data_IF_370740272291
#
_entry.id   IF_370740272291
#
_cell.length_a   1.000
_cell.length_b   1.000
_cell.length_c   1.000
_cell.angle_alpha   90.00
_cell.angle_beta   90.00
_cell.angle_gamma   90.00
#
_symmetry.space_group_name_H-M   'P 1'
#
loop_
_entity.id
_entity.type
_entity.pdbx_description
1 polymer ?
#
# COMPACT_ATOMS: atom_id res chain seq x y z
N UNK A 1 -12.47 19.52 45.95
CA UNK A 1 -11.46 19.28 44.43
C UNK A 1 -11.77 18.07 44.50
N UNK A 2 -12.36 17.53 43.58
CA UNK A 2 -12.81 16.17 43.12
C UNK A 2 -11.72 16.30 41.97
N UNK A 3 -10.71 15.17 42.00
CA UNK A 3 -10.01 14.90 40.88
C UNK A 3 -10.88 14.05 40.28
N UNK A 4 -11.47 14.76 38.58
CA UNK A 4 -11.62 13.66 37.56
C UNK A 4 -10.62 12.57 37.08
N UNK A 5 -10.73 11.50 37.23
CA UNK A 5 -9.65 10.06 37.28
C UNK A 5 -10.32 9.61 35.45
N UNK A 6 -9.68 9.81 34.53
CA UNK A 6 -10.26 10.25 33.53
C UNK A 6 -9.14 8.54 32.99
N UNK A 7 -10.17 7.36 33.14
CA UNK A 7 -10.11 6.46 32.81
C UNK A 7 -9.06 5.61 31.57
N UNK A 8 -7.86 5.86 31.30
CA UNK A 8 -7.47 5.76 30.51
C UNK A 8 -7.07 3.95 29.51
N UNK A 9 -8.52 3.62 29.82
CA UNK A 9 -7.80 1.48 29.86
C UNK A 9 -8.66 1.16 28.83
N UNK A 10 -9.50 2.30 27.70
CA UNK A 10 -9.78 1.58 26.33
C UNK A 10 -9.15 2.05 25.24
N UNK A 11 -7.80 2.39 25.26
CA UNK A 11 -6.95 2.43 24.18
C UNK A 11 -6.27 0.83 23.93
N UNK A 12 -6.94 0.76 22.32
CA UNK A 12 -6.38 -1.09 21.95
C UNK A 12 -6.93 -2.38 22.48
N UNK A 13 -7.84 -2.32 22.06
CA UNK A 13 -9.07 -3.88 21.63
C UNK A 13 -9.05 -3.44 20.14
N UNK A 14 -7.97 -3.33 19.06
CA UNK A 14 -8.34 -3.86 17.89
C UNK A 14 -8.91 -5.07 17.53
N UNK A 15 -9.87 -5.48 16.94
CA UNK A 15 -10.21 -6.56 16.67
C UNK A 15 -9.58 -7.22 16.23
N UNK A 16 -9.23 -8.53 16.12
CA UNK A 16 -8.02 -9.68 15.49
C UNK A 16 -9.15 -9.78 14.25
N UNK A 17 -9.71 -9.13 13.39
CA UNK A 17 -10.75 -9.31 12.72
C UNK A 17 -10.12 -8.72 11.48
N UNK A 18 -10.36 -9.68 10.22
CA UNK A 18 -9.76 -8.71 8.89
C UNK A 18 -11.04 -7.90 8.36
N UNK A 19 -10.67 -6.60 7.93
CA UNK A 19 -11.75 -6.16 7.53
C UNK A 19 -11.61 -5.33 6.21
N UNK A 20 -12.83 -5.21 5.64
CA UNK A 20 -12.80 -4.37 3.93
C UNK A 20 -12.06 -2.86 4.33
N UNK A 21 -11.52 -2.54 3.50
CA UNK A 21 -10.73 -1.19 3.23
C UNK A 21 -11.07 -0.86 1.97
N UNK A 22 -10.65 0.57 1.29
CA UNK A 22 -10.44 0.83 0.03
C UNK A 22 -9.53 2.26 0.58
N UNK A 23 -8.88 3.01 -0.23
CA UNK A 23 -7.61 3.62 -0.80
C UNK A 23 -8.80 4.18 -1.57
N UNK A 24 -8.68 5.83 -0.63
CA UNK A 24 -9.96 6.81 -0.92
C UNK A 24 -9.15 7.45 -2.38
N UNK A 25 -8.60 7.77 -2.98
CA UNK A 25 -8.16 8.67 -3.87
C UNK A 25 -9.08 7.58 -5.39
N UNK A 26 -9.45 6.77 -5.07
CA UNK A 26 -10.81 6.31 -5.88
C UNK A 26 -11.39 7.47 -6.40
N UNK A 27 -12.13 8.47 -5.18
CA UNK A 27 -13.57 9.09 -5.46
C UNK A 27 -12.66 10.62 -5.22
N UNK A 28 -11.07 10.99 -5.71
CA UNK A 28 -10.58 12.23 -5.20
C UNK A 28 -11.25 13.14 -6.30
N UNK A 29 -12.56 12.66 -7.20
CA UNK A 29 -13.25 14.09 -7.61
C UNK A 29 -14.51 14.87 -6.99
N UNK A 30 -14.60 13.68 -5.28
CA UNK A 30 -15.65 14.13 -4.64
C UNK A 30 -15.41 14.58 -3.19
N UNK A 31 -16.05 14.98 -1.91
CA UNK A 31 -15.73 15.66 -0.95
C UNK A 31 -15.10 14.44 -0.34
N UNK A 32 -14.22 13.75 0.97
CA UNK A 32 -14.45 13.65 1.64
C UNK A 32 -15.39 13.26 2.16
N UNK A 33 -16.67 13.77 2.69
CA UNK A 33 -17.77 13.39 3.13
C UNK A 33 -18.44 12.18 2.27
N UNK A 34 -18.69 13.14 1.19
CA UNK A 34 -19.41 12.28 0.08
C UNK A 34 -18.49 10.61 -0.21
N UNK A 35 -17.50 10.67 -0.14
CA UNK A 35 -16.62 9.73 -0.60
C UNK A 35 -17.08 8.52 0.59
N UNK A 36 -16.64 8.72 1.63
CA UNK A 36 -16.67 7.88 3.14
C UNK A 36 -18.57 7.86 3.38
N UNK A 37 -19.39 8.42 2.85
CA UNK A 37 -20.51 7.93 2.97
C UNK A 37 -21.02 7.10 1.55
N UNK A 38 -20.56 6.87 0.49
CA UNK A 38 -20.43 5.96 -0.06
C UNK A 38 -19.90 4.69 0.27
N UNK A 39 -18.77 4.73 1.00
CA UNK A 39 -17.67 3.27 1.66
C UNK A 39 -18.47 3.14 2.57
N UNK A 40 -19.57 3.71 3.13
CA UNK A 40 -19.84 3.19 4.69
C UNK A 40 -21.39 2.17 3.97
N UNK A 41 -21.96 2.72 2.54
CA UNK A 41 -23.00 2.99 2.36
C UNK A 41 -23.02 1.72 1.79
N UNK A 42 -21.96 0.92 1.42
CA UNK A 42 -21.26 -0.28 0.78
C UNK A 42 -21.24 -1.50 1.59
N UNK A 43 -20.84 -1.03 3.30
CA UNK A 43 -20.22 -1.11 4.39
C UNK A 43 -18.68 -2.14 4.18
N UNK A 44 -18.50 -1.23 4.33
CA UNK A 44 -16.69 -0.70 3.68
C UNK A 44 -16.16 -0.40 5.73
N UNK A 45 -15.49 -1.00 6.32
CA UNK A 45 -14.96 -1.03 7.80
C UNK A 45 -13.79 -0.06 7.89
N UNK A 46 -13.45 0.12 7.42
CA UNK A 46 -12.27 1.09 7.20
C UNK A 46 -12.01 1.69 5.45
N UNK A 47 -10.77 2.77 6.24
CA UNK A 47 -10.28 3.53 4.76
C UNK A 47 -8.70 3.87 4.85
N UNK A 48 -7.74 3.69 3.72
CA UNK A 48 -6.85 3.77 3.65
C UNK A 48 -7.03 5.56 2.91
N UNK A 49 -6.11 6.04 3.56
CA UNK A 49 -5.93 7.64 3.20
C UNK A 49 -4.75 7.90 2.29
N UNK A 50 -5.36 8.35 0.76
CA UNK A 50 -4.31 9.53 0.32
C UNK A 50 -3.81 10.63 0.41
N UNK A 51 -2.45 11.07 0.91
CA UNK A 51 -2.33 11.69 1.78
C UNK A 51 -1.09 12.81 1.24
N UNK A 52 -0.45 12.83 -0.31
CA UNK A 52 0.70 12.77 -1.05
C UNK A 52 0.75 11.94 -2.06
N UNK A 53 2.11 12.61 -2.78
CA UNK A 53 2.73 11.40 -3.67
C UNK A 53 1.70 11.28 -4.96
N UNK A 54 1.82 10.29 -5.15
CA UNK A 54 0.87 9.61 -6.54
C UNK A 54 -0.42 9.54 -6.29
N UNK A 55 -1.15 9.06 -4.99
CA UNK A 55 -2.31 9.39 -4.51
C UNK A 55 -2.90 10.65 -4.17
N UNK A 56 -2.33 11.77 -4.26
CA UNK A 56 -2.85 13.03 -4.10
C UNK A 56 -3.15 13.50 -2.91
N UNK A 57 -3.64 14.53 -2.43
CA UNK A 57 -4.37 15.44 -1.18
C UNK A 57 -5.67 15.55 -1.59
N UNK A 58 -6.59 15.18 -1.99
CA UNK A 58 -7.91 15.67 -2.53
C UNK A 58 -8.64 15.08 -1.02
N UNK A 59 -8.25 14.11 0.32
CA UNK A 59 -9.28 13.94 1.26
C UNK A 59 -8.50 14.11 2.55
N UNK A 60 -7.14 14.31 2.16
CA UNK A 60 -6.20 14.53 2.99
C UNK A 60 -4.85 15.35 3.00
N UNK A 61 -4.62 16.49 2.91
CA UNK A 61 -3.72 17.70 2.65
C UNK A 61 -2.62 17.80 4.13
N UNK A 62 -1.90 16.77 5.01
CA UNK A 62 -1.09 16.50 6.07
C UNK A 62 -0.76 17.90 6.49
N UNK A 63 -0.07 18.87 5.37
CA UNK A 63 0.17 20.26 6.02
C UNK A 63 -0.73 21.50 6.90
N UNK A 64 -1.52 21.05 5.98
CA UNK A 64 -2.91 21.98 6.19
C UNK A 64 -3.23 21.29 7.38
N UNK A 65 -3.31 19.83 7.91
CA UNK A 65 -4.31 19.47 9.24
C UNK A 65 -2.90 19.43 10.14
N UNK A 66 -2.01 19.55 10.12
CA UNK A 66 -0.90 19.95 10.87
C UNK A 66 -0.92 21.81 11.24
N UNK A 67 -1.12 22.04 10.83
CA UNK A 67 -1.03 23.28 10.76
C UNK A 67 -2.39 24.01 11.70
N UNK A 68 -3.28 23.72 11.11
CA UNK A 68 -5.00 24.45 12.23
C UNK A 68 -5.61 22.68 12.94
N UNK A 69 -5.65 23.01 13.82
CA UNK A 69 -6.24 21.59 15.10
C UNK A 69 -7.58 21.85 14.60
N UNK A 70 -8.20 23.03 14.46
CA UNK A 70 -9.87 22.63 14.36
C UNK A 70 -10.29 22.00 12.82
N UNK A 71 -9.39 22.19 12.11
CA UNK A 71 -9.27 21.48 10.83
C UNK A 71 -9.27 20.18 11.07
N UNK A 72 -8.13 19.22 11.87
CA UNK A 72 -7.85 18.41 12.08
C UNK A 72 -8.72 17.65 13.05
N UNK A 73 -9.71 18.46 13.70
CA UNK A 73 -10.57 17.84 14.85
C UNK A 73 -11.78 17.76 13.26
N UNK A 74 -12.38 18.32 12.85
CA UNK A 74 -13.50 18.06 11.93
C UNK A 74 -13.50 17.06 10.87
N UNK A 75 -12.07 17.20 10.09
CA UNK A 75 -11.44 15.88 9.23
C UNK A 75 -11.84 14.78 10.36
N UNK A 76 -11.40 14.58 11.18
CA UNK A 76 -11.45 12.74 12.08
C UNK A 76 -12.83 12.80 12.31
N UNK A 77 -13.69 13.85 12.67
CA UNK A 77 -15.31 13.79 13.35
C UNK A 77 -15.92 13.54 11.77
N UNK A 78 -15.39 13.63 10.39
CA UNK A 78 -16.16 13.15 9.17
C UNK A 78 -15.92 11.54 9.50
N UNK A 79 -14.86 10.93 9.53
CA UNK A 79 -14.78 9.41 9.92
C UNK A 79 -15.66 9.03 10.56
N UNK A 80 -15.89 9.19 11.82
CA UNK A 80 -16.43 8.82 13.67
C UNK A 80 -18.43 9.40 12.70
N UNK A 81 -18.44 10.18 11.85
CA UNK A 81 -19.97 10.41 11.52
C UNK A 81 -20.69 9.08 10.75
N UNK A 82 -19.22 8.43 9.81
CA UNK A 82 -19.88 7.11 9.67
C UNK A 82 -19.44 5.87 10.00
N UNK A 83 -18.56 5.80 11.20
CA UNK A 83 -18.45 4.79 11.67
C UNK A 83 -17.12 4.06 10.87
N UNK A 84 -16.46 5.02 10.08
CA UNK A 84 -15.30 4.34 9.34
C UNK A 84 -13.52 4.42 10.18
N UNK A 85 -12.65 3.04 10.24
CA UNK A 85 -11.31 3.62 10.68
C UNK A 85 -10.58 3.97 9.97
N UNK A 86 -9.47 4.74 9.95
CA UNK A 86 -8.47 5.14 9.45
C UNK A 86 -7.59 3.85 9.35
N UNK A 87 -6.84 3.13 8.68
CA UNK A 87 -6.37 2.03 8.14
C UNK A 87 -4.71 2.42 8.48
N UNK A 88 -4.38 3.53 7.61
CA UNK A 88 -3.22 3.36 7.34
C UNK A 88 -3.05 4.86 6.54
N UNK A 89 -1.82 5.74 6.21
CA UNK A 89 -1.72 6.87 5.37
C UNK A 89 -1.10 6.57 4.42
N UNK A 90 -1.43 6.79 3.00
CA UNK A 90 -0.69 6.41 1.49
C UNK A 90 -0.28 7.46 1.16
N UNK A 91 1.58 7.68 0.93
CA UNK A 91 1.94 8.50 0.56
C UNK A 91 3.12 8.13 -1.09
N UNK A 92 2.48 7.51 -1.48
CA UNK A 92 3.07 6.92 -2.66
C UNK A 92 3.99 7.80 -3.86
N UNK A 93 5.84 7.74 -3.85
CA UNK A 93 6.67 8.78 -4.35
C UNK A 93 7.78 7.63 -4.48
N UNK A 94 8.43 9.20 -5.25
CA UNK A 94 10.30 8.68 -5.50
C UNK A 94 10.94 9.65 -5.48
N UNK A 95 10.89 9.55 -3.51
CA UNK A 95 11.84 10.38 -2.68
C UNK A 95 13.27 10.31 -2.82
N UNK A 96 13.92 9.26 -4.00
CA UNK A 96 15.02 9.14 -3.80
C UNK A 96 15.28 9.29 -5.57
N UNK A 97 14.08 10.16 -6.39
CA UNK A 97 14.22 10.69 -7.71
C UNK A 97 15.46 11.60 -7.70
N UNK A 98 16.35 11.21 -9.21
CA UNK A 98 17.46 11.89 -9.27
C UNK A 98 17.35 13.56 -9.82
N UNK A 99 16.13 13.99 -9.86
CA UNK A 99 15.90 15.07 -10.18
C UNK A 99 15.74 15.77 -8.50
N UNK A 100 16.38 16.50 -8.23
CA UNK A 100 16.50 17.12 -6.67
C UNK A 100 15.09 17.52 -5.82
N UNK A 101 14.49 18.36 -7.05
CA UNK A 101 13.27 19.15 -6.53
C UNK A 101 12.38 17.84 -6.46
N UNK A 102 12.37 17.35 -7.51
CA UNK A 102 10.89 16.23 -7.30
C UNK A 102 11.05 15.02 -6.16
N UNK A 103 12.52 14.65 -5.38
CA UNK A 103 12.94 14.13 -4.55
C UNK A 103 12.32 14.88 -3.56
N UNK A 104 12.74 15.89 -3.38
CA UNK A 104 12.20 16.63 -2.38
C UNK A 104 11.08 16.97 -1.64
N UNK A 105 10.11 17.06 -2.93
CA UNK A 105 8.30 17.45 -2.31
C UNK A 105 7.79 16.14 -2.28
N UNK A 106 8.95 14.41 -2.51
CA UNK A 106 7.84 13.47 -2.34
C UNK A 106 8.94 13.09 -0.47
N UNK A 107 9.59 13.58 -0.53
CA UNK A 107 10.29 13.61 0.83
C UNK A 107 9.59 14.44 1.76
N UNK A 108 9.09 15.52 1.16
CA UNK A 108 8.37 16.61 2.83
C UNK A 108 6.72 15.81 2.87
N UNK A 109 6.29 15.07 1.62
CA UNK A 109 4.95 14.77 1.38
C UNK A 109 5.20 13.58 2.55
N UNK A 110 5.81 12.70 2.61
CA UNK A 110 6.17 11.25 3.22
C UNK A 110 6.55 12.21 4.69
N UNK A 111 7.43 12.73 5.21
CA UNK A 111 7.68 13.64 6.32
C UNK A 111 5.95 14.19 7.15
N UNK A 112 5.62 15.12 6.13
CA UNK A 112 4.26 15.43 6.79
C UNK A 112 3.02 14.39 6.56
N UNK A 113 3.34 13.07 5.81
CA UNK A 113 2.19 11.91 6.57
C UNK A 113 2.75 11.11 7.37
N UNK A 114 3.97 11.32 7.98
CA UNK A 114 4.50 11.05 9.50
C UNK A 114 4.10 11.55 10.65
N UNK A 115 4.21 12.81 10.62
CA UNK A 115 3.65 14.05 11.62
C UNK A 115 1.94 13.57 11.34
N UNK A 116 1.31 13.89 10.40
CA UNK A 116 -0.21 13.49 10.60
C UNK A 116 -0.41 12.01 11.42
N UNK A 117 0.65 11.06 10.85
CA UNK A 117 -0.15 9.88 11.48
C UNK A 117 0.27 9.69 12.97
N UNK A 118 1.78 10.31 13.82
CA UNK A 118 1.61 10.66 14.66
C UNK A 118 0.91 11.44 15.47
N UNK A 119 0.11 12.31 15.15
CA UNK A 119 -0.93 13.66 15.79
C UNK A 119 -2.60 12.65 15.83
N UNK A 120 -2.41 11.06 14.76
CA UNK A 120 -3.91 10.89 15.03
C UNK A 120 -3.87 9.56 15.40
N UNK A 121 -2.20 9.08 15.90
CA UNK A 121 -2.10 7.39 16.42
C UNK A 121 -2.30 6.30 15.67
N UNK A 122 -1.82 7.00 13.98
CA UNK A 122 -1.46 5.58 13.04
C UNK A 122 -0.35 5.22 13.16
N UNK A 123 0.19 4.26 13.23
CA UNK A 123 1.55 3.09 13.17
C UNK A 123 2.29 3.13 11.75
N UNK A 124 1.30 3.11 10.57
CA UNK A 124 1.46 2.56 9.57
C UNK A 124 1.61 3.66 8.29
N UNK A 125 2.58 3.61 7.34
CA UNK A 125 2.39 4.64 6.43
C UNK A 125 2.77 3.51 5.36
N UNK A 126 1.94 3.34 4.14
CA UNK A 126 2.19 2.96 2.90
C UNK A 126 2.94 4.04 2.33
N UNK A 127 3.89 3.34 1.21
CA UNK A 127 4.82 4.05 -0.12
C UNK A 127 5.40 3.03 -0.45
N UNK A 128 6.35 3.81 -1.68
CA UNK A 128 7.13 3.33 -2.63
C UNK A 128 8.63 3.41 -2.18
N UNK A 129 9.16 2.23 -2.35
CA UNK A 129 11.00 2.47 -2.13
C UNK A 129 11.33 3.40 -2.53
N UNK A 130 10.86 3.75 -4.01
CA UNK A 130 11.79 5.13 -4.61
C UNK A 130 12.69 4.31 -5.89
N UNK A 131 13.18 5.09 -6.86
CA UNK A 131 13.79 4.48 -7.80
C UNK A 131 15.17 5.62 -8.01
N UNK A 132 16.51 5.59 -7.87
CA UNK A 132 17.25 6.56 -8.47
C UNK A 132 17.83 6.36 -9.81
N UNK A 133 18.65 7.48 -9.93
CA UNK A 133 19.30 7.37 -11.39
C UNK A 133 20.35 6.08 -11.38
N UNK A 134 21.05 5.74 -12.58
CA UNK A 134 22.10 4.70 -12.57
C UNK A 134 23.39 5.58 -11.91
N UNK A 135 23.76 6.77 -11.92
CA UNK A 135 24.95 7.54 -11.32
C UNK A 135 24.29 8.83 -10.49
N UNK A 136 24.69 9.73 -10.48
CA UNK A 136 24.50 10.89 -9.77
C UNK A 136 24.55 11.97 -10.72
N UNK A 137 24.89 11.43 -11.59
CA UNK A 137 24.54 13.24 -12.96
C UNK A 137 23.22 12.99 -13.50
N UNK A 138 22.31 11.71 -13.51
CA UNK A 138 21.41 11.77 -13.74
C UNK A 138 20.37 11.81 -13.64
N UNK A 139 19.24 12.81 -14.21
CA UNK A 139 18.01 13.06 -14.17
C UNK A 139 16.58 12.87 -14.21
N UNK A 140 16.70 11.31 -14.43
CA UNK A 140 15.30 10.35 -14.26
C UNK A 140 15.63 9.06 -13.88
N UNK A 141 14.65 8.32 -13.35
CA UNK A 141 14.91 7.08 -12.51
C UNK A 141 15.46 6.06 -13.88
N UNK A 142 16.06 4.99 -12.83
CA UNK A 142 16.81 4.26 -13.80
C UNK A 142 16.30 2.64 -13.29
N UNK A 143 15.31 1.75 -13.86
CA UNK A 143 15.06 0.34 -13.69
C UNK A 143 16.02 -0.37 -14.09
N UNK A 144 16.83 -1.13 -13.19
CA UNK A 144 17.57 -1.95 -13.86
C UNK A 144 17.14 -3.08 -13.20
N UNK A 145 16.59 -4.09 -13.68
CA UNK A 145 16.50 -5.08 -13.44
C UNK A 145 17.02 -6.76 -14.54
N UNK A 146 18.25 -6.41 -15.31
CA UNK A 146 18.86 -7.21 -16.10
C UNK A 146 20.36 -7.22 -15.62
N UNK A 147 21.14 -8.40 -15.22
CA UNK A 147 22.41 -8.71 -14.84
C UNK A 147 23.38 -8.65 -15.61
N UNK A 148 23.20 -8.42 -16.92
CA UNK A 148 23.84 -8.41 -18.00
C UNK A 148 23.41 -7.55 -19.40
N UNK A 149 24.28 -6.57 -19.90
CA UNK A 149 25.47 -6.27 -19.30
C UNK A 149 26.29 -5.78 -17.85
N UNK A 150 27.39 -5.76 -17.54
CA UNK A 150 27.90 -5.40 -16.25
C UNK A 150 27.35 -3.98 -15.38
N UNK A 151 27.26 -2.87 -17.00
CA UNK A 151 27.14 -2.28 -16.39
C UNK A 151 25.97 -1.63 -15.41
N UNK A 152 24.90 -2.50 -15.91
CA UNK A 152 23.37 -2.57 -15.07
C UNK A 152 23.81 -3.15 -13.36
N UNK A 153 24.75 -3.89 -13.40
CA UNK A 153 25.31 -4.48 -11.87
C UNK A 153 25.93 -3.18 -11.32
N UNK A 154 26.74 -2.32 -11.89
CA UNK A 154 27.16 -1.10 -11.21
C UNK A 154 26.11 -0.01 -10.93
N UNK A 155 25.01 0.15 -11.71
CA UNK A 155 23.84 1.03 -11.44
C UNK A 155 23.19 0.45 -10.26
N UNK A 156 23.06 -0.82 -10.16
CA UNK A 156 22.25 -1.22 -9.25
C UNK A 156 23.30 -1.13 -7.58
N UNK A 157 24.42 -1.64 -8.04
CA UNK A 157 25.30 -1.38 -6.73
C UNK A 157 25.27 0.29 -6.01
N UNK A 158 25.44 1.39 -7.42
CA UNK A 158 25.12 2.60 -6.87
C UNK A 158 23.69 2.63 -6.01
N UNK A 159 22.51 2.72 -6.90
CA UNK A 159 21.26 2.73 -5.98
C UNK A 159 21.51 2.34 -4.84
N UNK A 160 21.64 0.91 -4.42
CA UNK A 160 21.50 0.33 -2.90
C UNK A 160 21.72 1.17 -2.30
N UNK A 161 23.08 0.67 -2.09
CA UNK A 161 24.56 0.92 -1.70
C UNK A 161 24.73 2.66 -1.33
N UNK A 162 24.59 3.35 -2.43
CA UNK A 162 25.01 4.83 -2.02
C UNK A 162 23.59 5.68 -2.27
N UNK A 163 22.23 5.26 -2.42
CA UNK A 163 21.29 6.42 -2.41
C UNK A 163 20.29 5.16 -2.01
N UNK A 164 19.79 4.29 -1.93
CA UNK A 164 18.29 3.94 -1.16
C UNK A 164 18.73 3.37 0.07
N UNK A 165 19.39 2.63 0.87
CA UNK A 165 19.85 2.20 2.27
C UNK A 165 20.44 3.19 3.13
N UNK A 166 20.88 4.09 2.54
CA UNK A 166 21.46 5.58 3.58
C UNK A 166 20.07 6.26 3.46
N UNK A 167 19.30 6.41 2.10
CA UNK A 167 17.84 7.33 2.74
C UNK A 167 16.97 6.35 3.79
N UNK A 168 17.24 5.37 3.53
CA UNK A 168 15.66 4.90 4.35
C UNK A 168 16.40 4.54 5.63
N UNK A 169 17.71 4.50 5.63
CA UNK A 169 17.92 4.40 7.18
C UNK A 169 18.02 5.80 7.74
N UNK A 170 18.05 6.64 7.15
CA UNK A 170 17.35 7.86 7.92
C UNK A 170 15.81 8.19 8.46
N UNK A 171 14.98 7.88 7.22
CA UNK A 171 13.90 8.03 6.72
C UNK A 171 13.07 7.29 7.72
N UNK A 172 13.61 6.01 8.12
CA UNK A 172 12.97 4.92 9.25
C UNK A 172 13.46 5.61 10.75
N UNK A 173 14.18 6.20 10.82
CA UNK A 173 14.74 6.65 12.12
C UNK A 173 13.80 7.93 12.26
N UNK A 174 13.71 8.95 11.76
CA UNK A 174 12.79 9.32 11.61
C UNK A 174 11.20 9.17 12.20
N UNK A 175 10.73 8.46 11.05
CA UNK A 175 9.30 7.89 11.24
C UNK A 175 9.31 6.52 12.79
N UNK A 176 10.25 6.38 12.95
CA UNK A 176 10.01 5.45 14.49
C UNK A 176 9.94 6.56 15.36
N UNK A 177 10.89 7.76 15.29
CA UNK A 177 10.68 8.67 16.60
C UNK A 177 9.51 9.11 16.37
N UNK A 178 8.73 9.62 15.60
CA UNK A 178 7.45 9.65 15.64
C UNK A 178 6.20 8.74 15.55
N UNK A 179 6.78 7.55 16.42
CA UNK A 179 5.64 6.36 16.19
C UNK A 179 5.04 5.68 15.26
N UNK A 180 5.48 6.02 14.15
CA UNK A 180 5.41 5.32 12.93
C UNK A 180 6.40 3.82 12.59
N UNK A 181 5.81 2.83 13.15
CA UNK A 181 6.40 1.66 13.55
C UNK A 181 6.50 0.78 12.40
N UNK A 182 5.77 1.35 11.38
CA UNK A 182 5.47 0.20 10.08
C UNK A 182 5.69 1.41 8.53
N UNK A 183 6.85 1.11 7.92
CA UNK A 183 6.39 1.74 6.67
C UNK A 183 6.25 0.83 5.84
N UNK A 184 5.00 0.64 5.02
CA UNK A 184 4.85 -0.93 4.28
C UNK A 184 4.76 -0.28 3.11
N UNK A 185 5.88 -0.82 1.84
CA UNK A 185 7.02 -0.34 0.73
C UNK A 185 5.47 -1.50 -0.12
N UNK A 186 5.01 -1.01 -1.01
CA UNK A 186 4.06 -1.62 -2.62
C UNK A 186 5.36 -1.62 -3.17
N UNK A 187 5.29 -3.18 -3.55
CA UNK A 187 6.52 -4.18 -4.40
C UNK A 187 6.26 -3.80 -5.61
N UNK A 188 6.39 -2.68 -6.46
CA UNK A 188 6.14 -1.77 -7.43
C UNK A 188 7.26 -2.14 -8.93
N UNK A 189 7.30 -2.80 -9.90
CA UNK A 189 7.85 -2.44 -10.58
C UNK A 189 7.85 -1.40 -11.12
N UNK A 190 9.66 -1.17 -11.46
CA UNK A 190 9.41 0.70 -12.19
C UNK A 190 10.07 1.36 -10.76
N UNK A 191 10.41 0.73 -8.99
CA UNK A 191 10.72 0.76 -8.19
C UNK A 191 12.03 -0.21 -7.64
N UNK A 192 12.87 0.44 -6.92
CA UNK A 192 14.06 -0.94 -6.59
C UNK A 192 13.04 -1.92 -5.68
N UNK A 193 12.26 -1.58 -5.13
CA UNK A 193 11.42 -2.84 -3.96
C UNK A 193 10.45 -3.09 -5.28
N UNK A 194 10.84 -4.39 -5.63
CA UNK A 194 9.60 -5.12 -6.28
C UNK A 194 8.86 -6.34 -6.62
N UNK A 195 9.63 -6.73 -5.44
CA UNK A 195 9.46 -8.53 -5.48
C UNK A 195 9.73 -8.77 -3.98
N UNK A 196 9.49 -9.81 -2.76
CA UNK A 196 9.58 -10.30 -1.89
C UNK A 196 11.24 -10.55 -1.76
N UNK A 197 12.29 -10.63 -2.85
CA UNK A 197 13.52 -10.76 -2.00
C UNK A 197 14.10 -9.11 -1.81
N UNK A 198 13.58 -8.63 -2.72
CA UNK A 198 14.32 -6.67 -2.56
C UNK A 198 13.36 -6.01 -1.64
N UNK A 199 12.53 -6.45 -1.17
CA UNK A 199 11.90 -6.09 -0.06
C UNK A 199 12.75 -7.07 1.37
N UNK A 200 12.87 -7.86 1.18
CA UNK A 200 13.87 -8.44 2.52
C UNK A 200 14.83 -8.07 2.51
N UNK A 201 15.64 -7.88 1.16
CA UNK A 201 16.77 -6.84 1.31
C UNK A 201 16.93 -6.02 1.47
N UNK A 202 15.84 -4.88 1.40
CA UNK A 202 15.99 -3.18 2.09
C UNK A 202 15.24 -3.78 3.57
N UNK A 203 14.64 -4.84 4.06
CA UNK A 203 14.49 -4.85 5.61
C UNK A 203 15.29 -5.12 6.49
N UNK A 204 16.22 -5.76 5.93
CA UNK A 204 17.71 -6.86 6.59
C UNK A 204 18.57 -5.51 6.47
N UNK A 205 18.75 -4.46 5.32
CA UNK A 205 19.86 -3.08 6.07
C UNK A 205 19.11 -2.15 6.63
N UNK A 206 17.49 -1.28 6.59
CA UNK A 206 17.45 -0.92 7.44
C UNK A 206 16.42 -1.22 8.69
N UNK A 207 16.04 -2.50 8.85
CA UNK A 207 15.20 -2.87 10.34
C UNK A 207 13.55 -3.39 10.12
N UNK A 208 13.34 -3.76 11.02
CA UNK A 208 11.67 -4.05 10.98
C UNK A 208 10.58 -3.60 10.96
N UNK A 209 11.39 -1.93 10.70
CA UNK A 209 10.30 -0.60 10.76
C UNK A 209 9.78 -0.95 8.75
N UNK A 210 10.64 -1.52 8.36
CA UNK A 210 10.03 -1.85 6.83
C UNK A 210 9.54 -3.15 6.53
N UNK A 211 8.62 -3.07 6.04
CA UNK A 211 7.67 -4.33 5.62
C UNK A 211 6.88 -4.04 4.37
N UNK A 212 5.92 -4.58 3.55
CA UNK A 212 4.70 -4.87 2.63
C UNK A 212 3.85 -4.23 2.92
N UNK A 213 3.30 -3.41 2.05
CA UNK A 213 2.47 -3.13 0.82
C UNK A 213 1.86 -4.45 0.07
N UNK A 214 1.15 -5.40 0.60
CA UNK A 214 1.12 -6.54 -0.39
C UNK A 214 -0.06 -6.53 -1.23
N UNK A 215 0.64 -5.65 -3.05
CA UNK A 215 -0.35 -5.84 -4.04
C UNK A 215 0.24 -7.12 -4.78
N UNK A 216 -0.84 -8.16 -4.65
CA UNK A 216 -0.82 -9.66 -5.58
C UNK A 216 -1.08 -8.92 -6.95
N UNK A 217 -1.38 -8.19 -7.26
CA UNK A 217 -1.10 -7.44 -8.70
C UNK A 217 0.00 -7.28 -9.96
N UNK A 218 0.93 -6.57 -8.99
CA UNK A 218 2.47 -6.91 -9.31
C UNK A 218 3.21 -7.84 -9.32
N UNK A 219 2.65 -8.90 -8.36
CA UNK A 219 3.56 -9.73 -8.37
C UNK A 219 2.76 -10.80 -9.57
N UNK A 220 1.72 -10.59 -9.70
CA UNK A 220 1.20 -11.81 -10.59
C UNK A 220 1.44 -11.73 -12.01
N UNK A 221 1.58 -10.50 -12.51
CA UNK A 221 1.91 -10.73 -13.79
C UNK A 221 3.39 -10.65 -14.00
N UNK A 222 4.32 -10.33 -12.93
CA UNK A 222 5.49 -11.05 -12.63
C UNK A 222 5.66 -12.55 -12.67
N UNK A 223 4.88 -13.55 -12.76
CA UNK A 223 4.89 -14.46 -12.77
C UNK A 223 5.15 -15.27 -11.23
N UNK A 224 5.32 -14.42 -10.25
CA UNK A 224 5.29 -14.59 -8.36
C UNK A 224 4.05 -15.22 -7.99
N UNK A 225 3.73 -16.38 -7.79
CA UNK A 225 3.02 -16.88 -7.14
C UNK A 225 2.92 -16.17 -5.71
N UNK A 226 1.49 -15.37 -5.80
CA UNK A 226 1.00 -15.12 -4.68
C UNK A 226 1.28 -15.78 -3.08
N UNK A 227 0.56 -16.36 -2.62
CA UNK A 227 0.78 -17.19 -1.38
C UNK A 227 2.21 -17.98 -1.39
N UNK A 228 2.90 -17.76 -2.62
CA UNK A 228 4.50 -18.09 -2.26
C UNK A 228 5.18 -17.36 -1.48
N UNK A 229 4.75 -15.88 -2.11
CA UNK A 229 5.26 -14.79 -1.79
C UNK A 229 4.79 -14.43 -0.34
N UNK A 230 3.07 -14.59 0.02
CA UNK A 230 2.94 -14.31 1.80
C UNK A 230 3.89 -14.68 2.20
N UNK A 231 4.24 -16.65 2.30
CA UNK A 231 4.87 -17.42 3.19
C UNK A 231 5.86 -16.66 3.65
N UNK A 232 6.49 -16.51 2.16
CA UNK A 232 8.19 -15.54 2.36
C UNK A 232 8.10 -14.50 3.04
N UNK A 233 6.98 -13.91 3.21
CA UNK A 233 6.83 -12.06 3.72
C UNK A 233 6.59 -12.29 4.93
N UNK A 234 6.41 -14.02 6.20
CA UNK A 234 6.17 -13.96 6.89
C UNK A 234 6.29 -13.01 8.15
N UNK A 235 5.79 -12.14 8.86
CA UNK A 235 6.03 -11.13 10.14
C UNK A 235 6.35 -9.87 9.15
N UNK A 236 6.44 -9.45 7.95
CA UNK A 236 6.82 -8.77 6.81
C UNK A 236 5.74 -8.02 6.17
N UNK A 237 4.18 -8.84 6.14
CA UNK A 237 3.48 -8.00 5.52
C UNK A 237 2.83 -6.97 6.59
N UNK A 238 2.72 -5.53 6.46
CA UNK A 238 2.30 -4.45 7.25
C UNK A 238 0.66 -3.64 6.99
N UNK A 239 0.46 -4.07 5.58
CA UNK A 239 -0.56 -3.57 4.64
C UNK A 239 -0.90 -4.61 3.68
N UNK A 240 -2.21 -4.69 2.92
CA UNK A 240 -2.62 -5.40 1.79
C UNK A 240 -3.51 -4.54 0.83
N UNK A 241 -3.28 -4.60 -0.72
CA UNK A 241 -4.05 -4.32 -1.61
C UNK A 241 -5.11 -4.93 -2.13
N UNK A 242 -6.27 -5.11 -1.93
CA UNK A 242 -6.78 -6.14 -2.89
C UNK A 242 -7.39 -5.30 -4.66
N UNK A 243 -6.48 -5.71 -5.07
CA UNK A 243 -5.96 -5.28 -6.74
C UNK A 243 -5.79 -6.52 -7.43
N UNK A 244 -6.27 -6.63 -8.65
CA UNK A 244 -6.34 -8.19 -9.25
C UNK A 244 -5.69 -7.69 -10.71
N UNK A 245 -5.18 -8.77 -11.80
CA UNK A 245 -4.42 -8.66 -12.69
C UNK A 245 -4.85 -10.05 -13.48
N UNK A 246 -5.37 -9.52 -14.54
CA UNK A 246 -5.91 -10.20 -15.60
C UNK A 246 -4.48 -10.39 -16.95
N UNK A 247 -3.81 -11.75 -16.88
CA UNK A 247 -2.67 -11.81 -18.13
C UNK A 247 -3.61 -11.79 -19.08
N UNK A 248 -3.27 -11.87 -20.53
CA UNK A 248 -3.67 -12.29 -21.07
C UNK A 248 -2.63 -12.97 -22.36
N UNK A 249 -2.97 -14.33 -22.60
CA UNK A 249 -1.63 -15.62 -22.45
C UNK A 249 -1.50 -15.46 -24.29
N UNK A 250 -2.44 -15.09 -24.84
CA UNK A 250 -2.05 -14.58 -26.31
C UNK A 250 -1.21 -13.59 -26.64
N UNK A 251 -1.13 -12.46 -26.11
CA UNK A 251 -0.01 -11.28 -26.01
C UNK A 251 1.26 -11.83 -25.17
N UNK A 252 1.00 -12.45 -23.91
CA UNK A 252 2.07 -12.66 -23.06
C UNK A 252 2.50 -14.39 -23.60
N UNK A 253 2.10 -14.93 -24.64
CA UNK A 253 2.98 -15.83 -25.52
C UNK A 253 3.94 -15.38 -26.36
N UNK A 254 3.66 -14.07 -27.01
CA UNK A 254 3.92 -13.55 -28.54
C UNK A 254 5.13 -12.51 -27.63
N UNK A 255 5.01 -11.59 -26.68
CA UNK A 255 5.73 -10.53 -26.02
C UNK A 255 6.21 -10.74 -24.88
N UNK A 256 5.63 -11.77 -24.17
CA UNK A 256 6.43 -11.79 -22.82
C UNK A 256 5.40 -10.67 -21.82
N UNK A 257 5.77 -10.60 -20.22
CA UNK A 257 5.38 -9.88 -19.38
C UNK A 257 5.78 -8.25 -19.62
N UNK A 258 7.02 -8.45 -19.73
CA UNK A 258 7.58 -6.57 -19.73
C UNK A 258 6.98 -5.91 -20.52
N UNK A 259 5.93 -5.22 -20.56
CA UNK A 259 5.18 -4.39 -21.55
C UNK A 259 5.27 -3.13 -21.13
N UNK A 260 6.01 -2.27 -22.08
CA UNK A 260 6.04 -0.61 -22.27
C UNK A 260 4.43 0.00 -22.87
N UNK A 261 3.33 -0.88 -23.43
CA UNK A 261 2.31 0.12 -24.23
C UNK A 261 1.40 0.63 -23.21
N UNK A 262 1.01 1.76 -23.59
CA UNK A 262 0.57 2.29 -22.74
C UNK A 262 -0.53 1.62 -22.07
N UNK A 263 -1.62 2.02 -20.61
CA UNK A 263 -2.39 1.51 -20.42
C UNK A 263 -3.78 1.73 -20.76
N UNK A 264 -3.94 2.24 -21.81
CA UNK A 264 -5.04 2.41 -22.33
C UNK A 264 -4.95 1.82 -23.73
N UNK A 265 -3.78 0.94 -24.06
CA UNK A 265 -4.12 0.31 -24.40
C UNK A 265 -4.05 -1.61 -24.57
N UNK A 266 -5.15 -1.54 -24.03
CA UNK A 266 -5.66 -2.77 -23.09
C UNK A 266 -5.77 -4.21 -24.37
N UNK A 267 -6.18 -4.11 -25.05
CA UNK A 267 -6.06 -5.18 -26.29
C UNK A 267 -5.01 -5.60 -26.37
N UNK A 268 -3.92 -4.64 -26.72
CA UNK A 268 -2.44 -5.22 -27.21
C UNK A 268 -1.58 -5.12 -26.33
N UNK A 269 -2.09 -5.22 -24.67
CA UNK A 269 -1.15 -5.78 -23.75
C UNK A 269 -1.46 -7.04 -23.34
N UNK A 270 0.02 -7.43 -22.50
CA UNK A 270 0.40 -8.47 -21.98
C UNK A 270 -0.49 -9.09 -20.82
N UNK A 271 -0.65 -7.75 -20.09
CA UNK A 271 -1.77 -7.86 -18.56
C UNK A 271 -2.42 -6.37 -18.64
N UNK A 272 -3.62 -6.86 -18.03
CA UNK A 272 -4.14 -5.32 -17.72
C UNK A 272 -4.70 -5.55 -16.13
N UNK A 273 -4.92 -4.36 -15.25
CA UNK A 273 -5.13 -4.22 -14.12
C UNK A 273 -6.97 -4.75 -13.81
N UNK A 274 -7.62 -5.40 -12.80
CA UNK A 274 -8.97 -5.79 -13.04
C UNK A 274 -9.21 -5.73 -11.52
N UNK A 275 -10.95 -4.91 -11.58
CA UNK A 275 -11.21 -5.44 -10.04
C UNK A 275 -11.44 -6.57 -10.17
N UNK A 276 -11.20 -6.37 -8.14
CA UNK A 276 -11.28 -8.24 -7.46
C UNK A 276 -11.85 -9.15 -8.02
N UNK A 277 -11.48 -10.45 -8.59
CA UNK A 277 -12.44 -11.23 -8.99
C UNK A 277 -12.18 -11.36 -10.83
N UNK A 278 -12.17 -10.39 -11.52
CA UNK A 278 -12.11 -10.40 -12.76
C UNK A 278 -10.88 -10.53 -13.50
N UNK A 279 -9.31 -10.95 -12.49
CA UNK A 279 -8.49 -11.22 -12.83
C UNK A 279 -8.30 -12.58 -12.50
N UNK A 280 -8.75 -12.90 -11.60
CA UNK A 280 -8.61 -14.31 -10.83
C UNK A 280 -9.72 -14.63 -9.93
N UNK A 281 -9.96 -15.68 -9.82
CA UNK A 281 -11.26 -16.25 -9.41
C UNK A 281 -11.49 -16.57 -7.59
N UNK A 282 -12.62 -16.88 -6.86
CA UNK A 282 -12.44 -16.81 -6.04
C UNK A 282 -11.80 -17.84 -5.23
N UNK A 283 -11.66 -19.08 -5.51
CA UNK A 283 -10.58 -20.19 -5.10
C UNK A 283 -9.17 -19.91 -5.23
N UNK A 284 -8.70 -19.40 -5.69
CA UNK A 284 -7.29 -17.94 -5.81
C UNK A 284 -7.32 -17.36 -4.47
N UNK A 285 -8.40 -16.47 -4.57
CA UNK A 285 -8.68 -15.16 -3.27
C UNK A 285 -8.54 -15.77 -2.02
N UNK A 286 -8.73 -16.80 -1.91
CA UNK A 286 -9.24 -17.24 -0.94
C UNK A 286 -8.56 -18.14 -0.08
N UNK A 287 -7.56 -19.20 -1.11
CA UNK A 287 -5.81 -19.58 -0.57
C UNK A 287 -4.98 -18.50 -0.21
N UNK A 288 -5.19 -16.86 -0.70
CA UNK A 288 -4.09 -16.11 -0.49
C UNK A 288 -4.57 -15.54 1.18
N UNK A 289 -6.17 -15.24 1.36
CA UNK A 289 -6.90 -14.97 2.54
C UNK A 289 -5.97 -15.85 3.29
N UNK A 290 -6.68 -17.62 3.05
CA UNK A 290 -5.48 -18.43 4.22
C UNK A 290 -4.27 -18.28 4.56
N UNK A 291 -3.67 -18.03 3.30
CA UNK A 291 -2.43 -17.82 3.70
C UNK A 291 -1.74 -16.65 4.66
N UNK A 292 -2.34 -15.64 4.25
CA UNK A 292 -2.67 -14.50 5.34
C UNK A 292 -2.84 -14.51 6.66
N UNK A 293 -4.21 -14.97 7.01
CA UNK A 293 -4.01 -15.97 8.22
C UNK A 293 -3.26 -16.58 9.10
N UNK A 294 -2.62 -17.70 8.05
CA UNK A 294 -1.60 -18.16 8.80
C UNK A 294 -0.10 -17.73 8.87
N UNK A 295 0.08 -16.70 8.07
CA UNK A 295 1.32 -16.09 8.69
C UNK A 295 1.02 -14.73 9.98
N UNK A 296 -0.10 -15.03 9.74
CA UNK A 296 -0.34 -13.94 11.27
C UNK A 296 -1.25 -12.12 10.87
N UNK A 297 -1.15 -11.92 9.59
CA UNK A 297 -2.13 -11.07 8.89
C UNK A 297 -3.32 -11.15 9.07
N UNK A 298 -4.11 -10.01 9.92
CA UNK A 298 -5.57 -10.41 10.26
C UNK A 298 -5.96 -8.63 10.50
N UNK A 299 -5.29 -7.37 9.36
CA UNK A 299 -6.16 -6.73 9.27
C UNK A 299 -6.80 -6.26 8.18
N UNK A 300 -6.73 -5.22 7.50
CA UNK A 300 -7.81 -4.79 6.52
C UNK A 300 -6.73 -5.36 5.03
N UNK A 301 -7.76 -5.14 4.23
CA UNK A 301 -7.89 -5.86 2.80
C UNK A 301 -8.38 -4.91 2.18
N UNK A 302 -7.47 -3.68 1.56
CA UNK A 302 -7.59 -2.53 0.93
C UNK A 302 -8.10 -2.26 -0.55
N UNK A 303 -9.53 -2.54 -1.16
CA UNK A 303 -9.07 -2.14 -2.91
C UNK A 303 -8.85 -0.85 -3.13
N UNK A 304 -7.84 -1.72 -3.97
CA UNK A 304 -7.53 -0.44 -5.07
C UNK A 304 -8.17 -0.57 -6.84
N UNK A 305 -8.49 0.24 -7.12
CA UNK A 305 -9.34 0.20 -8.09
C UNK A 305 -8.37 1.01 -9.48
N UNK A 306 -8.11 0.19 -10.27
CA UNK A 306 -7.52 0.50 -11.65
C UNK A 306 -7.71 -0.34 -12.45
N UNK A 307 -9.02 -0.57 -12.89
CA UNK A 307 -9.58 -1.36 -13.83
C UNK A 307 -9.61 -0.45 -14.75
N UNK A 308 -9.39 -0.43 -15.79
CA UNK A 308 -9.87 0.69 -17.14
C UNK A 308 -10.86 -0.22 -17.96
N UNK A 309 -11.90 -1.05 -17.50
CA UNK A 309 -12.50 -2.03 -18.05
C UNK A 309 -14.08 -1.29 -17.23
N UNK A 310 -13.93 -0.72 -16.22
CA UNK A 310 -15.04 -0.36 -15.23
C UNK A 310 -14.91 0.67 -14.62
N UNK A 311 -16.52 1.51 -14.26
CA UNK A 311 -16.30 2.72 -13.86
C UNK A 311 -15.71 2.07 -12.32
N UNK A 312 -15.39 3.73 -11.65
CA UNK A 312 -14.57 3.60 -10.32
C UNK A 312 -16.23 2.96 -9.10
N UNK A 313 -17.23 3.22 -9.48
CA UNK A 313 -18.54 2.73 -8.97
C UNK A 313 -18.58 1.20 -9.19
N UNK A 314 -18.83 0.72 -10.09
CA UNK A 314 -19.12 -0.68 -10.45
C UNK A 314 -17.61 -1.09 -10.23
N UNK A 315 -16.63 -1.43 -10.26
CA UNK A 315 -15.56 -1.59 -10.08
C UNK A 315 -15.33 -2.05 -8.32
N UNK A 316 -15.63 -0.62 -7.60
CA UNK A 316 -15.49 -0.97 -5.77
C UNK A 316 -16.83 -2.04 -5.42
N UNK A 317 -17.79 -1.79 -6.31
CA UNK A 317 -18.92 -2.69 -5.86
C UNK A 317 -19.12 -4.07 -6.18
N UNK A 318 -18.43 -4.18 -7.01
CA UNK A 318 -18.11 -6.12 -7.71
C UNK A 318 -16.55 -6.42 -6.46
N UNK A 319 -15.87 -5.18 -6.34
CA UNK A 319 -14.39 -6.02 -5.02
C UNK A 319 -15.00 -6.14 -4.13
N UNK A 320 -16.16 -5.18 -3.46
CA UNK A 320 -16.76 -5.16 -1.55
C UNK A 320 -17.50 -6.52 -1.93
N UNK A 321 -18.71 -6.75 -3.10
CA UNK A 321 -19.37 -8.25 -2.87
C UNK A 321 -18.47 -9.60 -2.84
N UNK A 322 -17.56 -9.26 -4.38
CA UNK A 322 -16.42 -10.51 -4.37
C UNK A 322 -15.29 -10.80 -2.90
N UNK A 323 -15.33 -9.91 -2.22
CA UNK A 323 -14.33 -9.84 -1.28
C UNK A 323 -14.98 -10.40 0.69
N UNK A 324 -16.27 -9.81 0.69
CA UNK A 324 -17.53 -10.30 1.32
C UNK A 324 -17.48 -11.65 1.69
N UNK A 325 -17.55 -12.44 0.10
CA UNK A 325 -17.32 -14.00 0.32
C UNK A 325 -16.02 -14.66 0.82
N UNK A 326 -14.89 -13.63 0.51
CA UNK A 326 -13.66 -14.58 0.69
C UNK A 326 -13.26 -14.03 1.76
N UNK A 327 -12.91 -13.24 2.65
CA UNK A 327 -12.86 -12.50 4.45
C UNK A 327 -13.25 -13.61 4.90
N UNK A 328 -12.20 -13.69 6.02
CA UNK A 328 -12.31 -14.46 7.28
C UNK A 328 -12.42 -13.69 8.41
N UNK A 329 -13.60 -13.20 8.54
CA UNK A 329 -14.07 -12.02 9.97
C UNK A 329 -13.67 -12.48 10.97
N UNK A 330 -14.04 -13.14 11.53
CA UNK A 330 -13.66 -14.38 12.70
C UNK A 330 -12.31 -13.93 13.17
N UNK A 331 -12.40 -13.94 14.45
CA UNK A 331 -10.93 -14.19 15.29
C UNK A 331 -10.42 -15.72 14.73
N UNK A 332 -9.22 -16.21 14.78
CA UNK A 332 -8.63 -17.50 14.99
C UNK A 332 -9.20 -18.09 16.29
N UNK A 333 -9.39 -19.28 15.75
CA UNK A 333 -9.83 -20.11 17.00
C UNK A 333 -8.30 -20.04 17.91
N UNK A 334 -8.40 -20.06 18.81
CA UNK A 334 -7.40 -20.30 19.95
C UNK A 334 -7.29 -21.68 20.34
N UNK A 335 -8.29 -22.55 20.30
CA UNK A 335 -8.61 -24.11 20.47
C UNK A 335 -9.34 -24.73 19.25
N UNK A 336 -9.23 -25.62 19.14
CA UNK A 336 -9.55 -26.38 17.93
C UNK A 336 -10.78 -27.39 18.92
N UNK A 337 -11.77 -27.50 18.28
CA UNK A 337 -12.96 -28.35 19.77
C UNK A 337 -13.00 -29.75 19.00
N UNK A 338 -11.92 -30.31 17.62
CA UNK A 338 -11.24 -31.89 17.70
C UNK A 338 -9.99 -32.17 17.73
N UNK A 339 -9.47 -31.12 18.05
CA UNK A 339 -8.56 -31.80 18.52
C UNK A 339 -7.63 -31.37 19.85
#
# INVERSE_FOLDING_TARGET
MSAIIINVKNINKRSKNMKLSVLTNLFANLSLDEALKKFSDLGIDAVEIGCGGYPGKAHCDPAVLLADEKALADWKATFDKYGLEIACLSVHGNPVHPDKKIAKEFHDDFTNAVLLAEKIGIDTVVTFSGCPGGCAEDKTPNWATCAWPDDFLSVLDYQWNEVLIPYWKETAAFAKAHGVTKIAFEMHPGFCVYNPETLLKLRAAVGDVIGANFDPSHLIWQGIEPVAAIRELKGAIYHFHAKDTKIDKYNTAKFGVLDTKHYSDEANRSWIFRSVGYGNGLDYWRDMISNLRLVGYDKVMSIEHEDSLMTPEEGLAHAVEFLKQSIIRAPKPTTMAWA
#
